data_IF_764899750503
#
_entry.id   IF_764899750503
#
_cell.length_a   1.000
_cell.length_b   1.000
_cell.length_c   1.000
_cell.angle_alpha   90.00
_cell.angle_beta   90.00
_cell.angle_gamma   90.00
#
_symmetry.space_group_name_H-M   'P 1'
#
loop_
_entity.id
_entity.type
_entity.pdbx_description
1 polymer ?
#
# COMPACT_ATOMS: atom_id res chain seq x y z
N UNK A 1 18.57 14.89 -5.38
CA UNK A 1 18.33 13.29 -6.59
C UNK A 1 17.14 14.40 -7.62
N UNK A 2 17.15 13.82 -8.87
CA UNK A 2 16.22 13.83 -9.25
C UNK A 2 15.75 12.84 -9.82
N UNK A 3 13.98 12.41 -10.09
CA UNK A 3 13.94 11.47 -10.88
C UNK A 3 12.78 11.28 -11.80
N UNK A 4 13.35 10.81 -12.69
CA UNK A 4 12.01 10.73 -13.98
C UNK A 4 11.75 9.65 -14.26
N UNK A 5 10.40 9.56 -14.28
CA UNK A 5 9.55 8.44 -14.67
C UNK A 5 9.38 8.03 -16.30
N UNK A 6 9.11 6.89 -16.02
CA UNK A 6 8.99 5.48 -17.23
C UNK A 6 7.37 5.78 -17.43
N UNK A 7 6.76 6.61 -17.54
CA UNK A 7 5.08 6.39 -17.80
C UNK A 7 4.32 5.55 -17.08
N UNK A 8 5.11 4.78 -16.32
CA UNK A 8 4.04 3.32 -15.68
C UNK A 8 3.27 3.57 -14.71
N UNK A 9 3.61 4.90 -14.35
CA UNK A 9 2.22 5.12 -12.93
C UNK A 9 1.22 6.51 -13.49
N UNK A 10 0.24 5.44 -12.97
CA UNK A 10 -0.98 6.48 -13.58
C UNK A 10 -1.70 7.40 -11.99
N UNK A 11 -1.34 7.03 -11.44
CA UNK A 11 -1.59 7.68 -9.93
C UNK A 11 -1.00 6.97 -8.24
N UNK A 12 -0.30 8.02 -7.97
CA UNK A 12 -0.16 7.54 -6.66
C UNK A 12 -0.55 8.66 -5.26
N UNK A 13 -0.43 8.54 -4.23
CA UNK A 13 -1.31 9.19 -3.23
C UNK A 13 -0.87 8.60 -2.01
N UNK A 14 -0.95 9.88 -0.99
CA UNK A 14 -0.55 9.56 0.85
C UNK A 14 -1.99 9.64 1.43
N UNK A 15 -2.35 8.17 1.86
CA UNK A 15 -3.15 7.87 3.02
C UNK A 15 -3.68 8.65 4.61
N UNK A 16 -4.15 9.57 4.30
CA UNK A 16 -4.30 10.74 5.47
C UNK A 16 -5.77 10.30 6.10
N UNK A 17 -5.89 10.29 7.65
CA UNK A 17 -5.25 9.47 8.58
C UNK A 17 -4.53 8.65 8.03
N UNK A 18 -3.35 8.12 8.75
CA UNK A 18 -2.49 6.75 8.66
C UNK A 18 -3.72 5.61 9.78
N UNK A 19 -3.93 4.62 8.58
CA UNK A 19 -5.20 3.79 9.35
C UNK A 19 -4.19 2.52 10.04
N UNK A 20 -4.70 2.09 10.94
CA UNK A 20 -4.03 1.16 10.97
C UNK A 20 -4.99 -0.42 10.64
N UNK A 21 -4.21 -1.43 10.22
CA UNK A 21 -4.59 -2.20 9.53
C UNK A 21 -4.00 -3.69 10.10
N UNK A 22 -5.31 -4.83 10.56
CA UNK A 22 -4.19 -6.27 10.72
C UNK A 22 -3.92 -6.55 9.32
N UNK A 23 -3.11 -7.75 9.55
CA UNK A 23 -2.59 -8.33 8.29
C UNK A 23 -3.72 -9.05 7.43
N UNK A 24 -4.90 -9.37 8.09
CA UNK A 24 -6.26 -10.04 7.26
C UNK A 24 -7.55 -8.95 6.77
N UNK A 25 -6.88 -7.43 7.34
CA UNK A 25 -7.42 -6.23 6.89
C UNK A 25 -7.30 -5.39 5.69
N UNK A 26 -6.07 -6.15 4.65
CA UNK A 26 -5.71 -4.78 3.56
C UNK A 26 -6.55 -5.35 2.78
N UNK A 27 -7.22 -6.37 2.35
CA UNK A 27 -8.26 -6.58 1.42
C UNK A 27 -9.34 -5.18 1.48
N UNK A 28 -9.83 -4.65 2.76
CA UNK A 28 -10.72 -3.60 2.59
C UNK A 28 -9.82 -2.36 2.01
N UNK A 29 -8.38 -2.24 2.70
CA UNK A 29 -8.14 -1.12 2.40
C UNK A 29 -7.78 -0.71 0.56
N UNK A 30 -7.43 -2.23 0.05
CA UNK A 30 -7.36 -2.50 -1.27
C UNK A 30 -8.74 -1.66 -1.99
N UNK A 31 -9.71 -2.34 -1.73
CA UNK A 31 -11.42 -2.30 -2.38
C UNK A 31 -11.53 -0.59 -2.38
N UNK A 32 -11.10 0.12 -1.53
CA UNK A 32 -11.20 1.73 -1.04
C UNK A 32 -10.19 2.64 -2.02
N UNK A 33 -8.57 2.21 -2.37
CA UNK A 33 -7.78 3.10 -2.55
C UNK A 33 -7.39 2.27 -4.12
N UNK A 34 -7.54 1.06 -4.35
CA UNK A 34 -7.10 0.31 -5.71
C UNK A 34 -8.44 0.11 -6.94
N UNK A 35 -8.22 0.78 -7.63
CA UNK A 35 -8.92 0.69 -8.96
C UNK A 35 -9.68 -0.75 -8.81
N UNK A 36 -9.25 -1.90 -9.07
CA UNK A 36 -9.33 -3.17 -9.46
C UNK A 36 -8.34 -4.32 -8.65
N UNK A 37 -9.10 -5.35 -8.32
CA UNK A 37 -8.00 -6.61 -7.80
C UNK A 37 -7.30 -6.69 -8.30
N UNK A 38 -6.23 -6.71 -7.59
CA UNK A 38 -4.30 -7.88 -7.93
C UNK A 38 -3.85 -6.26 -9.06
N UNK A 39 -4.72 -5.09 -8.68
CA UNK A 39 -3.78 -3.57 -9.50
C UNK A 39 -3.15 -2.53 -8.26
N UNK A 40 -2.12 -2.39 -8.72
CA UNK A 40 -1.53 -1.56 -7.80
C UNK A 40 -1.17 -1.92 -6.76
N UNK A 41 -0.73 -0.62 -5.95
CA UNK A 41 0.00 -1.40 -4.42
C UNK A 41 -0.09 -0.66 -3.63
N UNK A 42 -0.43 -1.31 -1.96
CA UNK A 42 -0.65 -0.47 -0.90
C UNK A 42 0.80 -0.15 -0.35
N UNK A 43 1.30 0.99 0.17
CA UNK A 43 2.10 1.05 0.90
C UNK A 43 2.25 0.78 2.51
N UNK A 44 2.14 0.01 2.98
CA UNK A 44 1.89 0.09 4.08
C UNK A 44 3.26 -0.01 5.53
N UNK A 45 3.25 0.44 6.65
CA UNK A 45 4.36 0.86 7.59
C UNK A 45 4.12 -0.56 8.48
N UNK A 46 5.23 -1.79 8.56
CA UNK A 46 5.02 -2.45 9.69
C UNK A 46 6.41 -2.33 10.71
N UNK A 47 5.93 -3.50 11.67
CA UNK A 47 6.96 -3.51 13.21
C UNK A 47 8.41 -3.44 11.95
N UNK A 48 9.02 -4.05 10.74
CA UNK A 48 9.81 -4.77 10.41
C UNK A 48 10.50 -3.56 9.30
N UNK A 49 9.18 -2.45 9.03
CA UNK A 49 10.03 -1.48 7.89
C UNK A 49 8.75 -0.98 7.16
N UNK A 50 9.28 -0.43 6.03
CA UNK A 50 8.02 -0.20 4.75
C UNK A 50 8.18 -1.48 3.76
N UNK A 51 6.62 -1.94 3.80
CA UNK A 51 6.25 -2.84 2.56
C UNK A 51 5.22 -2.70 2.06
N UNK A 52 5.24 -3.17 0.42
CA UNK A 52 4.31 -3.62 -0.26
C UNK A 52 2.95 -4.68 0.88
N UNK A 53 1.70 -4.07 0.34
CA UNK A 53 0.75 -4.80 1.77
C UNK A 53 0.48 -6.24 1.18
N UNK A 54 1.09 -6.53 0.22
CA UNK A 54 1.25 -8.03 -0.46
C UNK A 54 2.45 -8.51 0.31
N UNK A 55 3.40 -8.29 0.47
CA UNK A 55 4.30 -8.82 1.22
C UNK A 55 4.29 -9.17 3.10
N UNK A 56 3.42 -7.65 3.58
CA UNK A 56 2.92 -7.99 4.58
C UNK A 56 2.00 -9.01 4.83
N UNK A 57 1.03 -9.34 3.93
CA UNK A 57 0.24 -10.45 4.07
C UNK A 57 1.11 -11.75 3.99
N UNK A 58 1.61 -11.59 3.30
CA UNK A 58 2.43 -13.28 3.32
C UNK A 58 3.40 -13.30 4.77
N UNK A 59 4.41 -12.28 4.98
CA UNK A 59 4.48 -12.51 6.04
C UNK A 59 3.62 -12.29 7.64
N UNK A 60 2.25 -11.91 7.36
CA UNK A 60 1.83 -11.82 8.47
C UNK A 60 1.67 -10.91 9.42
N UNK A 61 2.22 -9.62 8.76
CA UNK A 61 2.73 -8.83 9.59
C UNK A 61 1.04 -7.30 9.27
N UNK A 62 0.55 -6.74 10.57
CA UNK A 62 0.10 -5.53 10.18
C UNK A 62 0.52 -4.04 10.03
N UNK A 63 -0.31 -2.89 10.04
CA UNK A 63 0.58 -2.04 9.98
C UNK A 63 -0.53 -1.04 9.83
N UNK A 64 0.00 0.54 9.22
CA UNK A 64 -0.61 1.52 9.22
C UNK A 64 -0.35 1.71 8.05
N UNK A 65 -1.34 1.99 7.12
CA UNK A 65 -1.22 2.04 5.51
C UNK A 65 -1.32 3.84 5.34
N UNK A 66 0.34 3.68 4.92
CA UNK A 66 0.70 5.40 4.57
C UNK A 66 0.43 5.80 3.18
N UNK A 67 0.47 5.18 1.83
CA UNK A 67 0.28 5.50 0.32
C UNK A 67 -0.27 4.40 -0.55
N UNK A 68 -0.88 4.49 -1.27
CA UNK A 68 -0.98 3.81 -2.42
C UNK A 68 -0.05 4.54 -4.10
N UNK A 69 0.09 3.49 -4.58
CA UNK A 69 0.45 3.46 -6.05
C UNK A 69 -0.44 2.60 -7.20
N UNK A 70 -0.38 3.11 -8.32
CA UNK A 70 -1.13 2.17 -9.08
C UNK A 70 -1.19 2.91 -10.62
#
# INVERSE_FOLDING_TARGET
>A
FEVELNGAINRCGTVKPRYSAGADEFEKWEKRFLPARDYGTLIVTTSHGVMSHYEAREQGFGGQVLAYVY
#
